data_IF_930092489470
#
_entry.id   IF_930092489470
#
_cell.length_a   1.000
_cell.length_b   1.000
_cell.length_c   1.000
_cell.angle_alpha   90.00
_cell.angle_beta   90.00
_cell.angle_gamma   90.00
#
_symmetry.space_group_name_H-M   'P 1'
#
loop_
_entity.id
_entity.type
_entity.pdbx_description
1 polymer ?
#
# COMPACT_ATOMS: atom_id res chain seq x y z
N UNK A 1 4.63 6.42 -13.20
CA UNK A 1 5.54 5.18 -14.38
C UNK A 1 5.33 4.09 -14.17
N UNK A 2 4.54 3.40 -13.22
CA UNK A 2 3.76 2.05 -12.64
C UNK A 2 2.80 1.80 -14.44
N UNK A 3 1.97 2.67 -14.30
CA UNK A 3 1.06 2.60 -15.11
C UNK A 3 1.65 2.68 -16.73
N UNK A 4 2.67 3.48 -16.85
CA UNK A 4 3.19 3.28 -17.86
C UNK A 4 3.87 2.67 -18.58
N UNK A 5 4.79 1.31 -17.56
CA UNK A 5 6.05 0.29 -17.65
C UNK A 5 5.24 -0.72 -18.50
N UNK A 6 3.67 -0.58 -17.63
CA UNK A 6 2.71 -1.66 -17.60
C UNK A 6 1.50 -1.67 -18.41
N UNK A 7 1.36 -0.97 -19.29
CA UNK A 7 0.55 -0.31 -20.37
C UNK A 7 -0.79 0.30 -19.22
N UNK A 8 -0.69 0.32 -18.43
CA UNK A 8 -2.12 0.42 -17.29
C UNK A 8 -2.58 1.61 -17.58
N UNK A 9 -3.84 1.82 -17.18
CA UNK A 9 -4.48 3.12 -16.63
C UNK A 9 -4.24 3.65 -15.43
N UNK A 10 -4.77 5.34 -15.15
CA UNK A 10 -5.02 5.12 -13.90
C UNK A 10 -6.17 5.97 -13.48
N UNK A 11 -6.75 5.46 -12.43
CA UNK A 11 -8.41 6.31 -12.10
C UNK A 11 -7.83 7.22 -10.87
N UNK A 12 -8.09 8.74 -11.16
CA UNK A 12 -8.33 9.60 -10.06
C UNK A 12 -9.16 9.77 -9.03
N UNK A 13 -9.23 9.08 -8.00
CA UNK A 13 -10.27 9.46 -7.26
C UNK A 13 -9.72 10.54 -6.53
N UNK A 14 -11.39 11.45 -5.83
CA UNK A 14 -11.31 12.59 -4.84
C UNK A 14 -12.52 12.47 -3.65
N UNK A 15 -11.98 12.08 -2.72
CA UNK A 15 -13.03 11.78 -1.66
C UNK A 15 -13.60 12.91 -1.25
N UNK A 16 -15.02 13.26 -1.06
CA UNK A 16 -15.87 14.35 -0.34
C UNK A 16 -16.84 13.84 0.74
N UNK A 17 -16.08 14.39 1.67
CA UNK A 17 -16.78 13.84 3.21
C UNK A 17 -17.63 15.48 3.54
N UNK A 18 -19.40 14.97 2.83
CA UNK A 18 -19.92 15.73 3.27
C UNK A 18 -20.26 16.08 4.55
N UNK A 19 -20.48 16.99 5.74
CA UNK A 19 -20.56 17.05 7.01
C UNK A 19 -22.44 16.65 7.14
N UNK A 20 -22.48 15.32 7.86
CA UNK A 20 -23.49 14.64 8.27
C UNK A 20 -24.29 15.46 9.23
N UNK A 21 -24.71 16.66 8.82
CA UNK A 21 -25.75 17.54 9.90
C UNK A 21 -26.53 17.58 8.15
N UNK A 22 -27.95 17.14 8.57
CA UNK A 22 -29.22 17.64 7.73
C UNK A 22 -28.60 18.00 6.74
N UNK A 23 -28.46 17.07 5.76
CA UNK A 23 -28.95 17.18 4.20
C UNK A 23 -30.28 16.38 4.19
N UNK A 24 -31.40 16.97 4.67
CA UNK A 24 -32.54 16.35 3.97
C UNK A 24 -32.94 16.66 2.75
N UNK A 25 -32.15 15.61 1.94
CA UNK A 25 -32.73 15.54 0.14
C UNK A 25 -34.51 15.82 0.56
N UNK A 26 -35.43 15.69 0.98
CA UNK A 26 -36.57 15.30 1.08
C UNK A 26 -37.41 16.62 1.76
N UNK A 27 -37.07 17.31 2.33
CA UNK A 27 -38.01 18.85 2.67
C UNK A 27 -37.31 19.89 1.97
N UNK A 28 -36.85 20.40 0.55
CA UNK A 28 -36.98 21.08 -0.43
C UNK A 28 -35.93 21.97 0.26
N UNK A 29 -35.29 21.97 1.04
CA UNK A 29 -34.31 22.90 1.48
C UNK A 29 -32.73 22.92 0.56
N UNK A 30 -33.30 24.04 -0.28
CA UNK A 30 -32.17 24.12 -1.04
C UNK A 30 -30.71 24.57 -0.97
N UNK A 31 -29.92 24.74 0.10
CA UNK A 31 -29.30 25.40 0.75
C UNK A 31 -27.76 24.57 0.34
N UNK A 32 -27.96 23.31 0.32
CA UNK A 32 -26.67 22.26 0.32
C UNK A 32 -26.02 22.02 -1.24
N UNK A 33 -26.78 22.05 -2.30
CA UNK A 33 -26.32 21.94 -3.56
C UNK A 33 -25.04 22.98 -4.37
N UNK A 34 -25.24 24.18 -3.95
CA UNK A 34 -24.32 24.97 -4.37
C UNK A 34 -23.17 24.95 -4.18
N UNK A 35 -23.13 24.50 -2.74
CA UNK A 35 -21.78 24.08 -2.45
C UNK A 35 -21.32 22.66 -2.34
N UNK A 36 -21.82 21.64 -2.44
CA UNK A 36 -21.67 20.53 -3.25
C UNK A 36 -20.76 20.54 -4.54
N UNK A 37 -21.90 21.62 -5.74
CA UNK A 37 -21.36 21.45 -7.04
C UNK A 37 -20.21 22.06 -6.74
N UNK A 38 -19.98 23.26 -5.71
CA UNK A 38 -18.25 24.22 -5.76
C UNK A 38 -17.38 23.38 -5.54
N UNK A 39 -17.42 22.37 -4.48
CA UNK A 39 -16.11 21.56 -3.98
C UNK A 39 -16.37 20.17 -5.24
N UNK A 40 -17.18 19.80 -6.13
CA UNK A 40 -17.35 19.28 -7.27
C UNK A 40 -16.25 19.51 -8.10
N UNK A 41 -16.43 20.94 -8.66
CA UNK A 41 -15.73 21.97 -9.27
C UNK A 41 -14.94 21.86 -9.08
N UNK A 42 -14.29 22.05 -8.18
CA UNK A 42 -12.87 22.03 -7.14
C UNK A 42 -11.98 20.96 -7.35
N UNK A 43 -12.79 19.99 -7.53
CA UNK A 43 -12.23 18.51 -7.57
C UNK A 43 -11.38 18.15 -8.52
N UNK A 44 -12.64 18.64 -9.73
CA UNK A 44 -12.18 18.69 -11.05
C UNK A 44 -11.19 19.33 -11.56
N UNK A 45 -10.83 21.04 -11.06
CA UNK A 45 -9.94 21.52 -11.60
C UNK A 45 -8.71 21.07 -11.22
N UNK A 46 -8.56 20.58 -9.87
CA UNK A 46 -7.35 19.49 -9.54
C UNK A 46 -7.35 18.42 -9.77
N UNK A 47 -7.61 18.04 -11.04
CA UNK A 47 -7.81 16.70 -11.83
C UNK A 47 -7.08 17.27 -12.68
N UNK A 48 -7.25 18.06 -13.38
CA UNK A 48 -7.26 18.91 -14.96
C UNK A 48 -5.34 18.95 -14.28
N UNK A 49 -5.16 19.01 -13.17
CA UNK A 49 -4.25 20.44 -13.00
C UNK A 49 -2.87 18.99 -12.70
N UNK A 50 -3.37 17.76 -11.99
CA UNK A 50 -2.69 16.60 -12.15
C UNK A 50 -2.51 16.00 -13.55
N UNK A 51 -3.65 15.52 -14.45
CA UNK A 51 -3.59 15.23 -15.67
C UNK A 51 -2.45 16.36 -16.97
N UNK A 52 -2.20 17.29 -16.08
CA UNK A 52 -1.57 18.50 -17.30
C UNK A 52 0.27 17.70 -16.71
N UNK A 53 0.00 17.31 -16.24
CA UNK A 53 1.79 16.76 -15.50
C UNK A 53 2.50 15.99 -16.60
N UNK A 54 3.74 16.39 -16.93
CA UNK A 54 4.42 15.15 -17.72
C UNK A 54 4.27 13.82 -17.69
N UNK A 55 4.48 13.71 -16.50
CA UNK A 55 4.50 12.43 -15.84
C UNK A 55 3.21 11.38 -16.46
N UNK A 56 2.10 11.79 -16.64
CA UNK A 56 1.22 11.36 -17.15
C UNK A 56 0.63 11.05 -18.65
N UNK A 57 1.78 11.79 -19.31
CA UNK A 57 1.55 11.77 -20.83
C UNK A 57 1.40 10.83 -21.19
N UNK A 58 0.50 10.37 -21.94
CA UNK A 58 0.40 9.06 -22.70
C UNK A 58 0.05 8.01 -21.85
N UNK A 59 -0.83 8.08 -20.59
CA UNK A 59 -2.04 6.91 -19.63
C UNK A 59 -2.67 7.64 -20.09
N UNK A 60 -3.47 6.51 -20.27
CA UNK A 60 -5.32 6.49 -19.82
C UNK A 60 -6.03 6.64 -18.51
N UNK A 61 -6.58 8.11 -18.48
CA UNK A 61 -6.72 8.88 -16.76
C UNK A 61 -8.11 8.38 -17.06
N UNK A 62 -9.23 8.16 -16.32
CA UNK A 62 -10.24 8.48 -16.06
C UNK A 62 -10.31 8.92 -14.47
N UNK A 63 -11.28 9.82 -13.84
CA UNK A 63 -11.68 10.88 -12.77
C UNK A 63 -12.80 9.75 -12.54
N UNK A 64 -13.22 9.71 -10.87
CA UNK A 64 -14.13 9.52 -9.94
C UNK A 64 -14.12 10.65 -8.87
N UNK A 65 -15.51 10.60 -8.32
CA UNK A 65 -14.99 12.26 -7.57
C UNK A 65 -16.59 10.57 -6.43
N UNK A 66 -16.13 10.65 -5.33
CA UNK A 66 -16.95 9.70 -4.52
C UNK A 66 -17.71 10.57 -3.13
N UNK A 67 -18.48 10.84 -2.45
CA UNK A 67 -19.09 11.36 -1.65
C UNK A 67 -19.43 10.16 -0.13
N UNK A 68 -18.62 9.34 0.09
CA UNK A 68 -18.49 8.09 1.25
C UNK A 68 -17.34 8.72 2.10
N UNK A 69 -17.21 8.27 3.03
CA UNK A 69 -15.98 8.22 4.37
C UNK A 69 -14.89 7.59 3.28
N UNK A 70 -13.92 8.85 3.44
CA UNK A 70 -12.61 8.65 2.31
C UNK A 70 -12.40 7.02 2.03
N UNK A 71 -12.12 6.33 3.30
CA UNK A 71 -11.76 4.52 2.84
C UNK A 71 -12.56 3.58 2.16
N UNK A 72 -13.91 4.16 3.15
CA UNK A 72 -14.82 3.03 2.47
C UNK A 72 -14.98 3.52 0.57
N UNK A 73 -15.38 4.28 0.34
CA UNK A 73 -15.08 5.16 -0.91
C UNK A 73 -13.79 4.54 -2.23
N UNK A 74 -13.05 4.67 -1.22
CA UNK A 74 -11.52 3.94 -1.92
C UNK A 74 -12.14 2.47 -2.24
N UNK A 75 -12.20 1.66 -1.10
CA UNK A 75 -12.56 0.38 -1.16
C UNK A 75 -13.75 -0.06 -2.42
N UNK A 76 -14.85 0.97 -2.37
CA UNK A 76 -15.79 0.45 -3.30
C UNK A 76 -15.37 0.98 -5.11
N UNK A 77 -14.40 2.21 -5.04
CA UNK A 77 -14.07 2.65 -5.82
C UNK A 77 -13.19 1.50 -6.60
N UNK A 78 -12.17 1.17 -5.81
CA UNK A 78 -11.35 -0.04 -6.23
C UNK A 78 -12.09 -1.34 -7.18
N UNK A 79 -13.45 -1.60 -6.42
CA UNK A 79 -13.93 -2.39 -6.61
C UNK A 79 -14.48 -2.24 -8.28
N UNK A 80 -15.20 -0.94 -8.07
CA UNK A 80 -16.14 -0.26 -9.56
C UNK A 80 -15.00 -0.55 -10.53
N UNK A 81 -13.79 -0.13 -11.07
CA UNK A 81 -12.98 0.14 -11.24
C UNK A 81 -12.09 -1.29 -12.09
N UNK A 82 -12.06 -1.84 -11.23
CA UNK A 82 -11.15 -3.37 -11.15
C UNK A 82 -9.60 -2.93 -11.20
N UNK A 83 -9.81 -2.10 -9.90
CA UNK A 83 -8.19 -2.05 -9.51
C UNK A 83 -7.29 -2.90 -9.09
N UNK A 84 -6.04 -2.81 -9.27
CA UNK A 84 -5.11 -4.14 -9.35
C UNK A 84 -4.00 -3.33 -8.28
N UNK A 85 -3.93 -2.11 -7.98
CA UNK A 85 -3.53 -1.20 -6.91
C UNK A 85 -3.73 0.01 -6.60
N UNK A 86 -3.66 0.42 -5.16
CA UNK A 86 -4.21 1.45 -5.11
C UNK A 86 -2.76 2.14 -4.19
N UNK A 87 -2.75 3.48 -5.12
CA UNK A 87 -1.33 4.29 -4.74
C UNK A 87 -1.85 5.65 -3.95
N UNK A 88 -1.53 5.56 -2.56
CA UNK A 88 -1.82 6.36 -1.41
C UNK A 88 -0.29 7.47 -1.20
N UNK A 89 -0.73 8.42 -0.98
CA UNK A 89 0.15 9.70 -0.06
C UNK A 89 -0.24 8.84 1.96
N UNK A 90 1.08 9.29 2.29
CA UNK A 90 0.86 8.64 3.90
C UNK A 90 0.42 10.29 4.70
N UNK A 91 -0.07 11.27 3.78
CA UNK A 91 -0.72 12.16 4.64
C UNK A 91 -1.89 12.54 3.70
N UNK A 92 -2.79 13.36 4.54
CA UNK A 92 -3.76 14.05 3.86
C UNK A 92 -3.48 15.43 3.47
N UNK A 93 -4.09 16.32 3.22
CA UNK A 93 -4.00 17.27 2.99
C UNK A 93 -4.12 18.30 4.26
N UNK A 94 -4.27 17.70 5.56
CA UNK A 94 -4.50 18.49 6.95
C UNK A 94 -2.70 18.52 7.57
N UNK A 95 -2.38 18.21 6.76
CA UNK A 95 -0.48 18.77 6.60
C UNK A 95 0.61 18.50 8.30
N UNK A 96 0.36 17.93 8.97
CA UNK A 96 0.51 17.20 10.12
C UNK A 96 1.93 16.96 10.10
N UNK A 97 3.17 18.05 9.87
CA UNK A 97 4.34 17.44 9.84
C UNK A 97 4.69 16.34 11.06
N UNK A 98 4.77 15.03 10.80
CA UNK A 98 5.01 14.19 11.55
C UNK A 98 4.98 12.56 10.96
N UNK A 99 5.93 11.69 11.11
CA UNK A 99 6.19 10.24 10.85
C UNK A 99 4.96 9.28 10.70
N UNK A 100 4.20 10.07 11.01
CA UNK A 100 2.39 9.09 11.24
C UNK A 100 1.61 8.97 9.82
N UNK A 101 1.09 8.17 9.35
CA UNK A 101 0.24 7.79 8.22
C UNK A 101 -1.14 8.43 8.46
N UNK A 102 -1.70 8.80 7.70
CA UNK A 102 -3.57 9.52 8.32
C UNK A 102 -4.05 8.28 8.39
N UNK A 103 -5.22 8.58 8.97
CA UNK A 103 -5.96 7.76 9.24
C UNK A 103 -6.18 6.79 8.42
N UNK A 104 -7.00 7.93 7.14
CA UNK A 104 -7.69 6.84 5.96
C UNK A 104 -6.98 5.77 5.05
N UNK A 105 -5.34 6.22 5.11
CA UNK A 105 -4.13 5.44 4.38
C UNK A 105 -4.00 4.11 5.62
N UNK A 106 -4.23 4.07 6.47
CA UNK A 106 -4.07 3.08 7.94
C UNK A 106 -5.08 2.18 7.62
N UNK A 107 -6.71 2.97 7.67
CA UNK A 107 -7.95 2.23 7.18
C UNK A 107 -7.82 1.37 5.62
N UNK A 108 -7.42 2.26 5.18
CA UNK A 108 -7.16 1.11 3.62
C UNK A 108 -6.43 0.58 3.81
N UNK A 109 -5.00 0.23 4.15
CA UNK A 109 -3.78 -0.75 4.59
C UNK A 109 -4.58 -2.02 5.04
N UNK A 110 -5.33 -1.77 6.03
CA UNK A 110 -5.59 -2.58 6.91
C UNK A 110 -6.75 -3.48 6.20
N UNK A 111 -7.83 -2.84 5.11
CA UNK A 111 -8.88 -3.35 4.78
C UNK A 111 -8.82 -3.73 3.39
N UNK A 112 -7.89 -3.57 2.24
CA UNK A 112 -8.06 -3.18 1.15
C UNK A 112 -7.57 -4.57 0.78
N UNK A 113 -8.45 -5.34 -0.18
CA UNK A 113 -8.03 -6.51 -0.95
C UNK A 113 -7.42 -6.78 -1.56
N UNK A 114 -6.89 -5.69 -2.78
CA UNK A 114 -5.70 -5.02 -3.34
C UNK A 114 -4.91 -4.68 -2.70
N UNK A 115 -3.50 -4.71 -2.90
CA UNK A 115 -2.32 -3.88 -2.77
C UNK A 115 -2.51 -2.96 -2.47
N UNK A 116 -2.10 -2.22 -1.58
CA UNK A 116 -1.61 -0.68 -1.25
C UNK A 116 -0.54 -0.42 -0.82
N UNK A 117 -0.09 0.76 -2.00
CA UNK A 117 2.04 1.50 -2.03
C UNK A 117 1.05 2.61 -1.53
N UNK A 118 2.07 2.74 -0.41
CA UNK A 118 2.17 4.26 0.57
C UNK A 118 3.12 4.75 0.19
N UNK A 119 3.27 6.14 -0.24
CA UNK A 119 4.24 6.64 -0.76
C UNK A 119 4.47 8.01 0.21
N UNK A 120 5.40 8.45 1.09
CA UNK A 120 5.93 9.56 1.93
C UNK A 120 6.01 10.53 1.54
N UNK A 121 7.19 10.71 0.65
CA UNK A 121 7.69 11.91 -0.07
C UNK A 121 7.84 11.94 -1.56
N UNK A 122 7.90 12.74 -2.42
CA UNK A 122 7.92 12.79 -3.38
C UNK A 122 9.62 11.83 -3.63
N UNK A 123 9.28 11.00 -4.56
CA UNK A 123 10.66 9.95 -5.17
C UNK A 123 10.99 10.03 -6.13
N UNK A 124 12.13 10.54 -6.73
CA UNK A 124 12.45 9.60 -8.27
C UNK A 124 12.88 8.64 -8.38
N UNK A 125 11.66 7.62 -8.44
CA UNK A 125 11.65 6.49 -8.46
C UNK A 125 12.00 6.42 -9.77
N UNK A 126 12.78 6.35 -10.67
CA UNK A 126 13.24 6.28 -11.67
C UNK A 126 13.44 3.88 -12.31
N UNK A 127 13.67 3.79 -10.94
CA UNK A 127 13.72 2.00 -10.87
C UNK A 127 13.82 1.37 -10.29
N UNK A 128 12.39 0.43 -9.60
CA UNK A 128 12.34 -0.46 -8.94
C UNK A 128 12.86 -1.24 -8.87
N UNK A 129 14.23 -1.52 -8.61
CA UNK A 129 15.22 -2.66 -8.74
C UNK A 129 15.24 -3.71 -7.60
N UNK A 130 15.15 -2.76 -6.35
CA UNK A 130 15.21 -3.71 -4.95
C UNK A 130 14.02 -3.65 -4.12
N UNK A 131 13.93 -5.13 -4.20
CA UNK A 131 12.36 -5.31 -3.48
C UNK A 131 12.64 -5.97 -2.29
N UNK A 132 12.36 -5.52 -1.24
CA UNK A 132 12.42 -6.43 0.05
C UNK A 132 11.04 -6.64 0.46
N UNK A 133 10.79 -8.26 0.47
CA UNK A 133 9.64 -8.93 1.29
C UNK A 133 10.27 -9.36 2.83
N UNK A 134 9.73 -8.93 3.10
CA UNK A 134 10.07 -9.47 4.95
C UNK A 134 8.37 -10.69 5.06
N UNK A 135 8.58 -11.30 5.20
CA UNK A 135 7.65 -12.42 6.05
C UNK A 135 7.85 -13.22 7.27
N UNK A 136 7.12 -13.95 7.62
CA UNK A 136 7.79 -15.69 7.99
C UNK A 136 6.91 -16.46 7.78
N UNK A 137 6.98 -16.70 5.91
CA UNK A 137 6.91 -17.44 5.56
C UNK A 137 5.98 -18.89 6.06
N UNK A 138 4.89 -18.69 6.43
CA UNK A 138 3.72 -19.12 6.81
C UNK A 138 2.85 -19.51 5.63
N UNK A 139 1.64 -20.59 5.79
CA UNK A 139 1.32 -21.02 4.80
C UNK A 139 0.00 -20.00 4.57
N UNK A 140 -0.25 -19.06 5.18
CA UNK A 140 -1.49 -18.12 5.22
C UNK A 140 -0.73 -16.87 4.00
N UNK A 141 1.05 -16.88 4.15
CA UNK A 141 1.27 -15.60 3.09
C UNK A 141 1.51 -16.51 2.03
N UNK A 142 0.80 -17.02 1.36
CA UNK A 142 1.11 -17.97 0.51
C UNK A 142 0.20 -17.04 -1.24
N UNK A 143 -1.19 -16.23 -0.68
CA UNK A 143 -1.63 -15.92 -1.68
C UNK A 143 -1.17 -14.17 -1.93
N UNK A 144 -0.83 -13.87 -0.57
CA UNK A 144 -0.07 -12.16 -0.75
C UNK A 144 0.95 -11.93 -1.32
N UNK A 145 1.71 -13.95 -1.03
CA UNK A 145 3.08 -13.80 -1.50
C UNK A 145 2.69 -13.56 -3.34
N UNK A 146 1.99 -14.29 -4.29
CA UNK A 146 1.60 -14.52 -4.97
C UNK A 146 1.22 -13.21 -5.85
N UNK A 147 0.62 -12.26 -5.23
CA UNK A 147 0.90 -11.11 -5.81
C UNK A 147 1.94 -9.84 -5.49
N UNK A 148 2.71 -10.09 -4.95
CA UNK A 148 4.37 -9.74 -4.38
C UNK A 148 5.41 -10.66 -5.77
N UNK A 149 5.38 -11.55 -5.76
CA UNK A 149 5.92 -11.84 -7.03
C UNK A 149 5.49 -11.10 -8.51
N UNK A 150 4.12 -11.09 -8.37
CA UNK A 150 3.43 -10.57 -9.99
C UNK A 150 4.02 -9.08 -10.01
N UNK A 151 3.78 -8.57 -9.00
CA UNK A 151 4.81 -6.84 -8.60
C UNK A 151 6.01 -6.75 -9.00
N UNK A 152 6.81 -7.50 -8.19
CA UNK A 152 8.00 -7.66 -8.17
C UNK A 152 8.50 -8.34 -10.15
N UNK A 153 7.58 -9.12 -10.54
CA UNK A 153 7.81 -9.43 -12.32
C UNK A 153 7.25 -8.15 -13.12
N UNK A 154 6.33 -7.16 -13.00
CA UNK A 154 6.05 -6.03 -13.39
C UNK A 154 6.97 -4.59 -13.25
N UNK A 155 7.81 -4.74 -12.40
CA UNK A 155 9.26 -4.25 -12.48
C UNK A 155 10.13 -4.35 -13.09
N UNK A 156 10.51 -5.96 -12.91
CA UNK A 156 11.19 -6.47 -12.83
C UNK A 156 12.69 -6.48 -11.83
N UNK A 157 12.11 -6.04 -10.92
CA UNK A 157 12.43 -5.91 -9.58
C UNK A 157 13.23 -6.76 -8.92
N UNK A 158 14.32 -7.34 -8.23
CA UNK A 158 15.44 -8.37 -8.22
C UNK A 158 13.83 -8.68 -6.45
N UNK A 159 13.65 -9.87 -5.99
CA UNK A 159 13.13 -9.97 -4.33
C UNK A 159 14.47 -10.08 -3.25
N UNK A 160 14.87 -9.46 -2.20
CA UNK A 160 15.00 -10.10 -1.28
C UNK A 160 14.02 -10.59 -0.44
N UNK A 161 14.20 -11.56 0.17
CA UNK A 161 12.93 -12.60 0.69
C UNK A 161 13.51 -12.08 2.00
N UNK A 162 13.05 -11.67 3.08
CA UNK A 162 13.72 -11.21 4.09
C UNK A 162 12.90 -11.56 5.61
N UNK A 163 13.53 -12.63 6.39
CA UNK A 163 12.89 -13.74 7.75
C UNK A 163 13.84 -12.42 8.57
N UNK A 164 12.68 -12.21 10.03
CA UNK A 164 13.34 -11.41 10.88
C UNK A 164 13.31 -12.75 12.26
N UNK A 165 13.81 -12.90 12.77
CA UNK A 165 14.95 -13.74 14.30
C UNK A 165 14.63 -12.20 14.90
N UNK A 166 13.56 -12.51 16.22
CA UNK A 166 13.60 -11.55 17.28
C UNK A 166 13.88 -12.50 18.37
N UNK A 167 13.97 -12.01 19.62
CA UNK A 167 14.68 -12.94 21.03
C UNK A 167 13.38 -13.75 21.57
N UNK A 168 11.87 -13.27 21.59
CA UNK A 168 10.53 -14.07 21.14
C UNK A 168 10.07 -15.23 20.42
N UNK A 169 11.02 -15.26 19.16
CA UNK A 169 10.65 -16.49 18.22
C UNK A 169 11.85 -16.33 17.47
N UNK A 170 12.84 -17.14 17.75
CA UNK A 170 14.17 -17.45 17.33
C UNK A 170 14.01 -18.90 16.58
N UNK A 171 14.75 -18.54 15.54
CA UNK A 171 14.88 -19.77 14.61
C UNK A 171 16.49 -20.12 14.65
N UNK A 172 16.88 -21.17 14.21
CA UNK A 172 18.49 -21.37 13.99
C UNK A 172 18.31 -21.17 12.56
N UNK A 173 19.40 -20.70 11.56
CA UNK A 173 19.93 -20.62 10.48
C UNK A 173 19.13 -21.48 9.76
N UNK A 174 19.56 -22.29 10.14
CA UNK A 174 18.95 -24.22 9.03
C UNK A 174 17.35 -23.94 9.37
N UNK A 175 17.32 -24.21 10.42
CA UNK A 175 15.18 -23.85 10.49
C UNK A 175 14.64 -22.87 9.51
N UNK A 176 15.94 -22.02 9.82
CA UNK A 176 15.18 -20.40 8.88
C UNK A 176 15.12 -20.40 7.07
N UNK A 177 16.50 -21.16 7.06
CA UNK A 177 16.87 -21.05 5.65
C UNK A 177 15.60 -22.32 5.27
N UNK A 178 15.70 -24.01 5.73
CA UNK A 178 14.49 -24.70 5.05
C UNK A 178 12.73 -24.25 5.18
N UNK A 179 12.78 -23.25 6.20
CA UNK A 179 11.62 -22.79 6.09
C UNK A 179 10.89 -21.63 4.65
N UNK A 180 12.33 -20.94 4.62
CA UNK A 180 12.01 -20.54 3.52
C UNK A 180 12.14 -21.23 2.18
N UNK A 181 12.50 -22.25 1.99
CA UNK A 181 12.83 -23.06 1.06
C UNK A 181 11.77 -23.50 0.44
N UNK A 182 11.12 -24.56 1.52
CA UNK A 182 9.86 -24.94 1.42
C UNK A 182 9.01 -24.08 1.37
N UNK A 183 8.47 -22.83 1.69
CA UNK A 183 7.77 -22.09 1.33
C UNK A 183 7.79 -22.07 -0.31
N UNK A 184 8.87 -21.66 -0.75
CA UNK A 184 9.30 -21.32 -2.22
C UNK A 184 9.07 -22.35 -3.07
N UNK A 185 9.36 -23.70 -2.77
CA UNK A 185 8.48 -24.76 -3.88
C UNK A 185 7.14 -24.76 -4.25
N UNK A 186 6.11 -23.69 -3.63
CA UNK A 186 4.53 -23.85 -4.32
C UNK A 186 5.29 -22.45 -5.53
N UNK A 187 6.32 -21.63 -6.11
CA UNK A 187 6.24 -20.77 -6.78
C UNK A 187 7.05 -20.86 -7.63
N UNK A 188 6.95 -20.46 -8.92
CA UNK A 188 8.04 -19.89 -10.23
C UNK A 188 8.31 -18.43 -9.69
N UNK A 189 9.90 -18.46 -8.87
CA UNK A 189 10.43 -17.69 -8.53
C UNK A 189 10.87 -16.53 -9.92
N UNK A 190 10.97 -14.84 -9.64
CA UNK A 190 11.96 -14.14 -10.25
C UNK A 190 13.15 -14.25 -9.25
N UNK A 191 14.13 -13.48 -10.12
CA UNK A 191 15.73 -13.58 -9.06
C UNK A 191 15.44 -12.57 -7.55
N UNK A 192 16.11 -13.74 -6.82
CA UNK A 192 15.87 -13.21 -5.47
C UNK A 192 17.04 -13.70 -4.94
N UNK A 193 17.28 -13.35 -3.65
CA UNK A 193 17.94 -13.47 -2.29
C UNK A 193 17.34 -13.88 -1.09
N UNK A 194 17.34 -14.67 -0.43
CA UNK A 194 17.44 -15.45 0.74
C UNK A 194 17.87 -14.40 1.50
N UNK A 195 17.06 -13.69 3.32
CA UNK A 195 18.13 -13.21 4.25
C UNK A 195 17.31 -13.48 5.50
N UNK A 196 18.19 -14.11 6.00
CA UNK A 196 17.29 -14.34 7.83
C UNK A 196 18.35 -12.86 8.54
N UNK A 197 17.73 -11.81 9.32
CA UNK A 197 18.06 -10.49 9.78
C UNK A 197 17.96 -10.68 11.21
N UNK A 198 18.88 -10.88 12.33
CA UNK A 198 18.27 -10.88 13.81
C UNK A 198 18.17 -9.42 14.48
N UNK A 199 16.71 -8.94 14.98
CA UNK A 199 16.89 -7.81 15.49
C UNK A 199 16.24 -7.90 17.05
N UNK A 200 15.85 -6.63 17.55
CA UNK A 200 14.97 -6.55 18.92
C UNK A 200 13.26 -7.09 18.56
N UNK A 201 12.88 -6.28 17.33
CA UNK A 201 11.57 -6.11 16.62
C UNK A 201 11.34 -6.84 15.34
N UNK A 202 10.24 -7.44 14.90
CA UNK A 202 10.18 -7.23 13.12
C UNK A 202 10.52 -5.93 12.56
N UNK A 203 9.20 -5.50 12.87
CA UNK A 203 9.42 -3.95 12.72
C UNK A 203 10.84 -3.57 12.85
N UNK A 204 11.70 -2.92 13.50
CA UNK A 204 12.72 -2.56 13.40
C UNK A 204 13.72 -3.02 12.47
N UNK A 205 14.15 -5.12 12.51
CA UNK A 205 14.63 -5.48 11.66
C UNK A 205 14.64 -4.93 9.92
N UNK A 206 13.18 -5.10 10.02
CA UNK A 206 12.77 -4.19 8.30
C UNK A 206 13.47 -3.13 7.95
N UNK A 207 13.23 -2.35 8.63
CA UNK A 207 13.46 -1.11 8.46
C UNK A 207 14.95 -1.03 8.46
N UNK A 208 15.73 -1.71 9.43
CA UNK A 208 17.21 -1.62 9.19
C UNK A 208 18.11 -2.15 8.34
N UNK A 209 17.24 -3.35 7.86
CA UNK A 209 17.97 -4.26 7.21
C UNK A 209 17.19 -3.49 5.66
N UNK A 210 15.99 -2.69 5.03
CA UNK A 210 15.89 -2.04 4.25
C UNK A 210 16.88 -1.09 4.15
N UNK A 211 17.34 -0.17 5.36
CA UNK A 211 18.37 0.72 4.96
C UNK A 211 19.54 0.33 5.01
N UNK A 212 20.37 -0.78 5.42
CA UNK A 212 21.31 -1.34 5.03
C UNK A 212 21.66 -1.54 3.64
N UNK A 213 20.66 -2.27 2.88
CA UNK A 213 20.79 -2.80 1.40
C UNK A 213 20.16 -1.69 0.32
N UNK A 214 20.21 -0.43 0.99
CA UNK A 214 19.67 0.55 -0.21
C UNK A 214 18.19 -0.29 -1.04
N UNK A 215 17.54 -0.35 -0.26
CA UNK A 215 15.88 -1.07 -0.92
C UNK A 215 14.92 -0.15 -1.51
N UNK A 216 14.48 -0.33 -2.04
CA UNK A 216 13.68 0.65 -2.81
C UNK A 216 12.12 1.02 -2.27
N UNK A 217 12.15 -0.72 -2.60
CA UNK A 217 10.54 -0.70 -1.60
C UNK A 217 10.34 -1.84 -0.91
N UNK A 218 9.58 -1.45 0.15
CA UNK A 218 9.68 -2.90 1.63
C UNK A 218 8.46 -3.07 1.24
N UNK A 219 8.27 -4.82 0.86
CA UNK A 219 6.92 -5.65 1.41
C UNK A 219 6.49 -6.17 2.14
N UNK A 220 5.44 -6.13 2.70
CA UNK A 220 4.41 -6.38 3.92
C UNK A 220 3.35 -7.53 3.40
N UNK A 221 3.15 -8.42 4.75
CA UNK A 221 1.70 -9.01 4.76
C UNK A 221 0.54 -8.23 5.44
N UNK A 222 -0.44 -7.93 5.80
CA UNK A 222 -1.36 -7.11 6.83
C UNK A 222 -2.45 -8.40 6.81
N UNK A 223 -2.70 -8.23 8.29
CA UNK A 223 -3.41 -9.24 8.60
C UNK A 223 -4.76 -8.43 8.91
N UNK A 224 -6.12 -8.76 8.14
CA UNK A 224 -7.51 -7.65 8.56
C UNK A 224 -7.69 -8.15 10.18
N UNK A 225 -8.96 -7.68 10.38
CA UNK A 225 -9.59 -7.89 11.75
C UNK A 225 -10.42 -9.22 12.31
N UNK A 226 -9.45 -10.11 10.68
CA UNK A 226 -10.33 -11.86 11.61
C UNK A 226 -9.32 -12.11 11.87
N UNK A 227 -7.82 -12.01 12.01
CA UNK A 227 -6.81 -12.82 11.94
C UNK A 227 -6.24 -13.59 13.29
N UNK A 228 -6.92 -14.51 13.76
CA UNK A 228 -6.51 -14.82 15.03
C UNK A 228 -5.22 -15.11 15.54
N UNK A 229 -4.22 -14.57 14.79
CA UNK A 229 -2.55 -15.00 14.73
C UNK A 229 -2.41 -13.89 15.51
N UNK A 230 -1.77 -14.23 17.02
CA UNK A 230 -1.46 -13.52 18.39
C UNK A 230 0.34 -12.95 17.99
N UNK A 231 0.70 -13.03 16.48
CA UNK A 231 2.28 -12.81 16.45
C UNK A 231 2.44 -11.85 15.17
N UNK A 232 1.49 -11.62 14.34
CA UNK A 232 1.45 -10.68 13.50
C UNK A 232 0.17 -9.81 13.67
N UNK A 233 -0.19 -9.22 14.78
CA UNK A 233 -1.29 -8.17 14.77
C UNK A 233 -1.18 -6.85 13.39
N UNK A 234 -2.12 -6.82 13.11
CA UNK A 234 -2.17 -6.01 12.25
C UNK A 234 -1.36 -4.22 12.23
N UNK A 235 -0.68 -4.50 13.77
CA UNK A 235 0.35 -3.47 13.74
C UNK A 235 1.36 -3.57 13.40
N UNK A 236 1.90 -4.65 13.57
CA UNK A 236 3.26 -4.45 12.66
C UNK A 236 3.60 -4.18 11.56
N UNK A 237 2.36 -4.43 10.31
CA UNK A 237 2.04 -3.59 8.88
C UNK A 237 1.94 -2.44 8.85
N UNK A 238 1.28 -2.28 9.75
CA UNK A 238 0.99 -0.90 9.64
C UNK A 238 2.06 0.36 10.92
N UNK A 239 3.23 -0.39 11.80
CA UNK A 239 4.06 -0.05 12.07
C UNK A 239 5.02 0.36 11.17
N UNK A 240 5.46 -0.60 10.22
CA UNK A 240 6.40 -0.18 9.04
C UNK A 240 5.71 0.51 8.41
N UNK A 241 4.46 0.93 8.18
CA UNK A 241 4.09 1.81 7.05
C UNK A 241 4.34 2.88 7.52
N UNK A 242 4.18 3.41 9.18
CA UNK A 242 4.47 4.48 9.70
C UNK A 242 5.63 4.75 9.88
N UNK A 243 6.53 3.48 10.22
CA UNK A 243 8.32 4.14 10.75
C UNK A 243 9.09 4.64 9.25
N UNK A 244 8.87 3.48 8.04
CA UNK A 244 9.49 3.61 7.08
C UNK A 244 9.09 4.63 6.15
N UNK A 245 11.21 5.30 5.96
CA UNK A 245 10.81 6.65 4.96
C UNK A 245 11.02 5.90 3.33
N UNK A 246 11.16 4.78 3.20
CA UNK A 246 10.81 4.44 1.76
C UNK A 246 9.21 3.69 1.44
N UNK A 247 8.90 3.60 0.53
CA UNK A 247 8.06 3.51 -0.07
C UNK A 247 7.33 2.50 0.70
N UNK A 248 6.13 1.91 0.72
CA UNK A 248 5.55 0.42 1.66
C UNK A 248 4.64 -0.17 1.08
N UNK A 249 4.33 -1.48 0.09
CA UNK A 249 3.26 -2.13 -0.29
C UNK A 249 2.69 -2.89 0.74
N UNK A 250 1.49 -2.97 0.75
CA UNK A 250 0.97 -4.10 1.84
C UNK A 250 0.14 -4.95 0.89
N UNK A 251 0.31 -6.13 1.20
CA UNK A 251 -0.74 -7.27 0.83
C UNK A 251 -1.28 -7.80 1.88
N UNK A 252 -3.30 -8.33 1.95
CA UNK A 252 -3.59 -8.60 2.80
C UNK A 252 -3.43 -10.09 2.53
N UNK A 253 -3.62 -10.65 3.68
CA UNK A 253 -3.60 -12.27 4.57
C UNK A 253 -5.02 -12.53 4.70
#
# INVERSE_FOLDING_TARGET
>A
QIAKKNNGEIVLLHMLELPTQNVDFVSGGGGDIPEVMFFIKKARERFEEVKDSPYLEGIPVTEAVQFERAFEGIIKASKVHNIDLVVMGSHGTSGVQGFFVGSNTEKVVRTSDIPVLVVKRELDIKEISKFVFASDFKEEVKKPFEKAIAFARAFGAKMDLLLINTPGHFLSTEESEKRITNFLKAFDMPEYSMHVYNDYSVEKGVLNFAKRTDADLIGVGTHGRTGISHYLNGSIGEDIVNSAVRPVITFKI
#
